data_IF_988625831343
#
_entry.id   IF_988625831343
#
_cell.length_a   1.000
_cell.length_b   1.000
_cell.length_c   1.000
_cell.angle_alpha   90.00
_cell.angle_beta   90.00
_cell.angle_gamma   90.00
#
_symmetry.space_group_name_H-M   'P 1'
#
loop_
_entity.id
_entity.type
_entity.pdbx_description
1 polymer ?
#
# COMPACT_ATOMS: atom_id res chain seq x y z
N UNK A 1 22.92 5.02 -1.98
CA UNK A 1 22.53 4.99 -0.58
C UNK A 1 23.48 4.56 0.77
N UNK A 2 24.36 3.87 0.18
CA UNK A 2 25.37 3.30 1.81
C UNK A 2 26.58 4.70 1.44
N UNK A 3 26.49 5.76 0.20
CA UNK A 3 27.63 6.23 0.67
C UNK A 3 26.94 7.51 0.86
N UNK A 4 25.91 7.82 0.93
CA UNK A 4 24.76 8.70 1.42
C UNK A 4 24.79 8.44 3.09
N UNK A 5 24.68 7.61 3.62
CA UNK A 5 24.78 7.31 4.75
C UNK A 5 26.13 7.37 5.89
N UNK A 6 27.47 6.74 4.96
CA UNK A 6 28.61 7.01 4.82
C UNK A 6 28.73 8.59 5.22
N UNK A 7 28.33 9.68 4.67
CA UNK A 7 28.78 10.82 4.89
C UNK A 7 27.97 11.30 5.58
N UNK A 8 26.44 11.12 5.98
CA UNK A 8 26.06 11.37 6.94
C UNK A 8 26.37 11.48 8.21
N UNK A 9 26.69 9.95 8.20
CA UNK A 9 28.02 9.45 9.63
C UNK A 9 28.51 10.21 9.80
N UNK A 10 29.23 10.33 9.24
CA UNK A 10 30.95 11.51 8.98
C UNK A 10 30.29 12.51 9.86
N UNK A 11 29.48 13.42 8.95
CA UNK A 11 28.70 14.32 9.56
C UNK A 11 28.22 14.91 10.88
N UNK A 12 27.70 13.23 11.64
CA UNK A 12 27.11 13.02 12.87
C UNK A 12 25.65 13.59 12.90
N UNK A 13 24.97 13.64 11.68
CA UNK A 13 23.75 13.49 11.48
C UNK A 13 23.07 12.42 11.21
N UNK A 14 22.11 12.34 12.38
CA UNK A 14 21.28 11.31 12.40
C UNK A 14 19.89 11.31 11.88
N UNK A 15 19.74 11.58 10.22
CA UNK A 15 18.85 11.66 9.61
C UNK A 15 18.17 10.80 9.08
N UNK A 16 17.24 10.33 9.44
CA UNK A 16 16.50 9.10 8.00
C UNK A 16 15.88 9.14 6.94
N UNK A 17 15.76 8.44 6.22
CA UNK A 17 15.86 8.39 4.80
C UNK A 17 14.46 8.02 4.25
N UNK A 18 13.53 8.24 4.13
CA UNK A 18 12.54 7.25 3.25
C UNK A 18 13.02 7.33 1.76
N UNK A 19 13.23 6.07 1.28
CA UNK A 19 13.32 5.52 -0.15
C UNK A 19 12.61 4.80 -1.07
N UNK A 20 12.22 4.62 -1.91
CA UNK A 20 10.66 4.35 -3.18
C UNK A 20 11.15 3.63 -3.55
N UNK A 21 10.44 2.59 -3.54
CA UNK A 21 10.31 1.45 -5.07
C UNK A 21 9.16 1.57 -5.67
N UNK A 22 9.57 2.42 -6.84
CA UNK A 22 8.11 2.68 -7.84
C UNK A 22 8.89 2.57 -9.19
N UNK A 23 7.71 1.72 -10.18
CA UNK A 23 7.97 1.62 -11.65
C UNK A 23 9.39 0.65 -11.66
N UNK A 24 10.21 1.10 -12.23
CA UNK A 24 12.02 0.90 -12.62
C UNK A 24 12.21 0.10 -11.21
N UNK A 25 12.27 0.55 -10.27
CA UNK A 25 12.65 0.41 -8.81
C UNK A 25 11.81 -0.44 -7.84
N UNK A 26 10.49 -1.10 -9.08
CA UNK A 26 9.94 -2.44 -8.24
C UNK A 26 11.31 -3.84 -7.71
N UNK A 27 11.80 -3.77 -8.56
CA UNK A 27 12.42 -5.17 -8.85
C UNK A 27 14.16 -4.67 -7.72
N UNK A 28 13.85 -5.74 -6.74
CA UNK A 28 14.92 -5.41 -5.87
C UNK A 28 16.33 -5.57 -6.05
N UNK A 29 17.38 -4.75 -5.48
CA UNK A 29 18.96 -5.31 -6.26
C UNK A 29 19.08 -6.36 -5.71
N UNK A 30 19.96 -7.14 -7.14
CA UNK A 30 20.56 -8.65 -6.88
C UNK A 30 21.95 -8.32 -6.02
N UNK A 31 22.72 -7.56 -6.89
CA UNK A 31 23.67 -7.85 -6.41
C UNK A 31 24.81 -6.55 -4.86
N UNK A 32 23.30 -5.69 -4.64
CA UNK A 32 23.94 -4.80 -3.32
C UNK A 32 22.88 -4.68 -2.53
N UNK A 33 23.33 -4.85 -1.51
CA UNK A 33 22.48 -4.61 0.11
C UNK A 33 22.58 -3.05 0.50
N UNK A 34 21.38 -3.05 1.29
CA UNK A 34 21.67 -1.80 2.22
C UNK A 34 22.27 -1.78 3.56
N UNK A 35 23.48 -0.92 3.71
CA UNK A 35 24.46 -2.14 4.78
C UNK A 35 24.27 -1.22 6.43
N UNK A 36 23.06 -0.16 5.97
CA UNK A 36 22.71 0.34 7.61
C UNK A 36 21.09 0.56 6.97
N UNK A 37 19.89 -0.80 7.36
CA UNK A 37 18.88 -0.51 7.59
C UNK A 37 18.45 0.40 8.62
N UNK A 38 18.72 0.97 9.46
CA UNK A 38 17.97 1.53 10.27
C UNK A 38 17.90 3.24 10.17
N UNK A 39 18.85 3.23 9.06
CA UNK A 39 18.92 4.39 8.35
C UNK A 39 17.85 4.97 7.53
N UNK A 40 17.29 4.24 7.03
CA UNK A 40 16.63 3.89 5.80
C UNK A 40 15.23 3.03 6.46
N UNK A 41 13.44 3.75 5.17
CA UNK A 41 12.69 3.31 4.93
C UNK A 41 12.28 3.22 4.06
N UNK A 42 11.91 1.86 3.19
CA UNK A 42 11.36 1.25 2.29
C UNK A 42 9.95 1.65 2.08
N UNK A 43 9.83 2.82 0.95
CA UNK A 43 8.36 2.97 0.68
C UNK A 43 7.93 2.28 -0.67
N UNK A 44 7.22 1.26 -0.46
CA UNK A 44 6.64 0.33 -1.63
C UNK A 44 5.03 0.94 -2.13
N UNK A 45 5.56 1.65 -3.70
CA UNK A 45 4.46 2.90 -4.33
C UNK A 45 3.89 2.00 -5.34
N UNK A 46 3.35 0.79 -5.30
CA UNK A 46 2.58 0.33 -6.64
C UNK A 46 1.70 0.72 -7.82
N UNK A 47 2.05 1.85 -8.17
CA UNK A 47 0.66 2.65 -8.86
C UNK A 47 0.02 1.71 -10.05
N UNK A 48 0.81 0.87 -10.56
CA UNK A 48 0.28 -0.13 -11.54
C UNK A 48 -0.51 -0.88 -11.24
N UNK A 49 -0.93 -1.12 -10.03
CA UNK A 49 -1.53 -2.48 -9.74
C UNK A 49 -2.90 -2.20 -9.43
N UNK A 50 -3.62 -3.60 -10.30
CA UNK A 50 -4.69 -3.54 -10.37
C UNK A 50 -6.01 -3.71 -8.94
N UNK A 51 -6.35 -2.64 -8.49
CA UNK A 51 -7.54 -2.45 -7.17
C UNK A 51 -8.59 -3.63 -7.53
N UNK A 52 -8.53 -3.94 -8.39
CA UNK A 52 -10.00 -4.43 -8.58
C UNK A 52 -9.75 -5.77 -7.43
N UNK A 53 -8.77 -6.62 -6.84
CA UNK A 53 -8.71 -7.42 -5.79
C UNK A 53 -7.38 -7.18 -4.87
N UNK A 54 -8.24 -7.40 -3.53
CA UNK A 54 -7.21 -7.59 -2.37
C UNK A 54 -6.34 -8.80 -2.48
N UNK A 55 -4.92 -8.55 -1.83
CA UNK A 55 -4.36 -9.59 -0.94
C UNK A 55 -4.96 -10.27 0.04
N UNK A 56 -4.68 -11.29 0.33
CA UNK A 56 -5.41 -11.80 1.35
C UNK A 56 -4.07 -13.08 2.33
N UNK A 57 -4.99 -13.76 3.06
CA UNK A 57 -4.16 -14.89 3.34
C UNK A 57 -3.74 -16.05 2.40
N UNK A 58 -4.74 -16.19 1.72
CA UNK A 58 -4.61 -16.95 0.96
C UNK A 58 -4.19 -16.45 -0.54
N UNK A 59 -3.70 -15.33 -0.84
CA UNK A 59 -2.99 -14.75 -1.89
C UNK A 59 -1.77 -16.15 -2.10
N UNK A 60 -1.73 -16.95 -3.44
CA UNK A 60 -0.91 -17.29 -4.29
C UNK A 60 0.10 -16.27 -4.42
N UNK A 61 1.46 -16.32 -3.86
CA UNK A 61 2.51 -15.53 -4.68
C UNK A 61 3.42 -16.39 -5.47
N UNK A 62 3.03 -15.68 -7.40
CA UNK A 62 3.71 -16.60 -7.96
C UNK A 62 5.58 -15.88 -7.92
N UNK A 63 5.77 -16.29 -9.09
CA UNK A 63 7.09 -15.82 -9.25
C UNK A 63 7.38 -14.85 -9.20
N UNK A 64 8.55 -14.19 -9.15
CA UNK A 64 8.72 -12.32 -9.91
C UNK A 64 9.00 -12.50 -11.07
N UNK A 65 8.27 -11.49 -11.56
CA UNK A 65 8.22 -11.24 -13.10
C UNK A 65 9.82 -10.91 -13.60
N UNK A 66 9.70 -11.42 -14.94
CA UNK A 66 11.65 -11.18 -15.55
C UNK A 66 11.46 -10.08 -15.76
N UNK A 67 12.69 -9.06 -15.20
CA UNK A 67 12.72 -7.51 -15.45
C UNK A 67 12.83 -7.23 -17.17
N UNK A 68 12.20 -6.47 -17.43
CA UNK A 68 12.30 -6.01 -19.14
C UNK A 68 12.62 -4.34 -19.03
N UNK A 69 13.85 -4.03 -19.52
CA UNK A 69 13.42 -2.52 -19.26
C UNK A 69 12.96 -1.79 -20.59
N UNK A 70 12.37 -0.72 -19.85
CA UNK A 70 11.86 0.19 -20.36
C UNK A 70 9.91 -0.64 -20.86
N UNK A 71 9.79 -1.83 -20.30
CA UNK A 71 8.31 -2.59 -20.41
C UNK A 71 7.53 -2.16 -19.66
N UNK A 72 6.37 -1.40 -19.70
CA UNK A 72 5.40 -0.70 -18.92
C UNK A 72 4.53 -1.51 -19.25
N UNK A 73 4.80 -2.75 -17.82
CA UNK A 73 3.23 -3.77 -17.86
C UNK A 73 2.42 -3.33 -16.51
N UNK A 74 1.35 -3.55 -16.45
CA UNK A 74 0.22 -3.14 -15.79
C UNK A 74 0.47 -4.61 -14.28
N UNK A 75 1.19 -4.86 -13.26
CA UNK A 75 1.08 -6.25 -12.82
C UNK A 75 0.15 -6.55 -11.99
N UNK A 76 -0.14 -7.58 -11.95
CA UNK A 76 -1.89 -8.21 -11.14
C UNK A 76 -1.18 -8.02 -10.03
N UNK A 77 -2.04 -7.92 -9.08
CA UNK A 77 -1.99 -7.60 -7.54
C UNK A 77 -0.89 -8.67 -6.87
N UNK A 78 -1.21 -9.79 -7.45
CA UNK A 78 -0.41 -11.12 -6.86
C UNK A 78 1.22 -10.69 -7.02
N UNK A 79 1.42 -10.35 -8.68
CA UNK A 79 2.71 -9.45 -9.07
C UNK A 79 3.37 -8.71 -8.34
N UNK A 80 2.53 -7.71 -7.87
CA UNK A 80 2.57 -6.75 -7.08
C UNK A 80 3.34 -7.14 -5.27
N UNK A 81 2.42 -8.26 -5.21
CA UNK A 81 3.00 -9.10 -4.04
C UNK A 81 4.47 -9.78 -4.08
N UNK A 82 4.71 -10.28 -5.16
CA UNK A 82 5.69 -11.50 -5.25
C UNK A 82 6.95 -9.96 -5.19
N UNK A 83 6.50 -8.88 -5.59
CA UNK A 83 8.30 -7.78 -6.39
C UNK A 83 7.89 -6.89 -4.90
N UNK A 84 7.00 -6.95 -3.57
CA UNK A 84 7.22 -6.49 -2.54
C UNK A 84 7.42 -7.62 -1.67
N UNK A 85 7.86 -9.22 -1.87
CA UNK A 85 8.19 -9.92 -1.08
C UNK A 85 9.72 -9.92 -1.65
N UNK A 86 10.06 -9.71 -2.78
CA UNK A 86 11.48 -9.48 -3.40
C UNK A 86 12.04 -8.85 -2.39
N UNK A 87 11.64 -7.61 -2.46
CA UNK A 87 12.18 -6.54 -1.78
C UNK A 87 12.76 -7.06 -0.19
N UNK A 88 11.45 -7.58 0.60
CA UNK A 88 11.53 -8.17 1.91
C UNK A 88 12.74 -9.06 2.13
N UNK A 89 13.09 -9.87 1.36
CA UNK A 89 14.17 -10.66 1.40
C UNK A 89 15.48 -10.18 1.37
N UNK A 90 15.80 -9.11 0.66
CA UNK A 90 16.91 -8.26 0.73
C UNK A 90 16.98 -7.46 1.65
N UNK A 91 15.59 -6.87 2.12
CA UNK A 91 15.71 -5.35 3.04
C UNK A 91 14.92 -6.01 4.15
N UNK A 92 15.21 -5.67 5.44
CA UNK A 92 15.46 -6.11 7.09
C UNK A 92 14.69 -4.51 7.65
N UNK A 93 14.41 -3.60 7.15
CA UNK A 93 14.16 -2.33 7.73
C UNK A 93 12.68 -2.11 7.56
N UNK A 94 12.34 -0.50 8.22
CA UNK A 94 10.99 -0.75 8.28
C UNK A 94 10.19 -0.61 6.71
N UNK A 95 9.56 -1.21 6.17
CA UNK A 95 8.59 -1.17 5.09
C UNK A 95 6.87 -0.23 5.07
N UNK A 96 6.66 0.20 4.32
CA UNK A 96 5.67 0.81 4.37
C UNK A 96 4.71 0.85 2.66
N UNK A 97 3.68 1.09 2.12
CA UNK A 97 3.43 1.24 1.05
C UNK A 97 2.43 2.88 0.61
N UNK A 98 2.74 3.33 -0.20
CA UNK A 98 2.09 4.12 -0.70
C UNK A 98 0.81 3.87 -2.15
N UNK A 99 -0.05 3.79 -1.39
CA UNK A 99 -1.57 3.36 -2.19
C UNK A 99 -2.08 4.33 -2.82
N UNK A 100 -2.76 3.66 -4.27
CA UNK A 100 -3.55 4.24 -4.76
C UNK A 100 -5.12 4.42 -5.19
N UNK A 101 -5.65 3.88 -3.95
CA UNK A 101 -7.30 3.56 -4.12
C UNK A 101 -7.96 4.79 -4.33
N UNK A 102 -7.55 5.90 -4.22
CA UNK A 102 -8.26 6.69 -4.24
C UNK A 102 -7.72 7.55 -5.47
N UNK A 103 -7.21 7.16 -6.35
CA UNK A 103 -6.57 8.14 -7.97
C UNK A 103 -7.38 7.22 -8.76
N UNK A 104 -7.64 6.51 -9.41
CA UNK A 104 -8.30 6.02 -10.37
C UNK A 104 -9.77 5.13 -10.11
N UNK A 105 -9.53 4.77 -9.26
CA UNK A 105 -10.31 3.43 -9.33
C UNK A 105 -11.68 4.13 -8.48
N UNK A 106 -11.51 5.06 -7.85
CA UNK A 106 -12.64 5.78 -7.13
C UNK A 106 -13.39 6.82 -8.71
N UNK A 107 -13.18 6.82 -9.30
CA UNK A 107 -14.04 7.08 -10.54
C UNK A 107 -14.70 6.11 -11.30
N UNK A 108 -14.26 4.89 -11.40
CA UNK A 108 -14.96 3.51 -11.53
C UNK A 108 -15.82 3.17 -10.58
N UNK A 109 -16.19 3.75 -9.59
CA UNK A 109 -17.29 3.23 -8.57
C UNK A 109 -17.30 4.15 -8.01
N UNK A 110 -18.56 4.77 -8.74
CA UNK A 110 -19.73 6.46 -8.25
C UNK A 110 -20.23 5.80 -6.83
N UNK A 111 -20.16 4.64 -6.71
CA UNK A 111 -21.19 4.78 -4.95
C UNK A 111 -19.92 4.29 -3.93
N UNK A 112 -18.53 4.22 -4.60
CA UNK A 112 -17.66 4.17 -3.35
C UNK A 112 -17.64 2.86 -2.40
N UNK A 113 -18.61 2.02 -2.92
CA UNK A 113 -18.47 0.75 -2.05
C UNK A 113 -18.27 -0.77 -2.58
N UNK A 114 -17.72 -0.77 -3.76
CA UNK A 114 -16.75 -1.84 -4.12
C UNK A 114 -15.12 -1.43 -3.61
N UNK A 115 -14.90 0.19 -3.67
CA UNK A 115 -13.75 0.75 -2.89
C UNK A 115 -13.55 0.59 -1.96
N UNK A 116 -14.61 0.82 -1.13
CA UNK A 116 -14.43 1.13 0.21
C UNK A 116 -14.36 -0.79 0.76
N UNK A 117 -14.81 -2.04 0.28
CA UNK A 117 -14.63 -2.86 0.39
C UNK A 117 -13.19 -3.74 0.02
N UNK A 118 -12.80 -3.03 -0.82
CA UNK A 118 -11.29 -3.11 -1.00
C UNK A 118 -10.36 -2.70 -0.39
N UNK A 119 -10.50 -1.33 0.20
CA UNK A 119 -9.87 -0.52 1.57
C UNK A 119 -9.66 -1.50 2.42
N UNK A 120 -11.06 -2.40 3.05
CA UNK A 120 -11.61 -2.12 4.61
C UNK A 120 -10.24 -3.98 4.40
N UNK A 121 -10.20 -5.07 2.78
CA UNK A 121 -10.10 -5.76 3.04
C UNK A 121 -8.35 -6.03 2.91
N UNK A 122 -7.55 -4.60 1.87
CA UNK A 122 -6.70 -4.27 1.88
C UNK A 122 -5.23 -3.87 3.00
N UNK A 123 -6.21 -2.92 4.20
CA UNK A 123 -5.70 -2.85 5.65
C UNK A 123 -5.55 -4.13 6.35
N UNK A 124 -6.82 -4.44 6.40
CA UNK A 124 -6.18 -5.96 6.92
C UNK A 124 -5.84 -6.95 7.03
N UNK A 125 -4.87 -6.70 5.71
CA UNK A 125 -4.19 -7.65 4.60
C UNK A 125 -2.32 -6.92 5.18
N UNK A 126 -2.58 -5.65 6.03
CA UNK A 126 -0.66 -5.49 6.16
C UNK A 126 -0.33 -6.36 7.00
N UNK A 127 -0.79 -7.26 7.72
CA UNK A 127 0.53 -7.98 8.06
C UNK A 127 0.76 -9.24 7.56
N UNK A 128 -0.34 -9.84 6.47
CA UNK A 128 0.63 -10.95 5.85
C UNK A 128 1.68 -9.96 4.41
N UNK A 129 1.04 -8.63 3.94
CA UNK A 129 2.09 -8.02 3.64
C UNK A 129 2.82 -7.47 4.20
N UNK A 130 3.47 -8.01 5.12
CA UNK A 130 4.84 -7.82 6.15
C UNK A 130 5.04 -5.95 6.32
N UNK A 131 3.84 -5.46 5.81
CA UNK A 131 3.78 -3.97 6.03
C UNK A 131 4.09 -3.02 7.27
N UNK A 132 4.59 -2.20 7.42
CA UNK A 132 4.62 -1.11 8.89
C UNK A 132 3.22 -0.09 8.76
N UNK A 133 2.48 -0.24 7.87
CA UNK A 133 1.55 0.90 7.41
C UNK A 133 1.35 1.44 5.83
N UNK A 134 0.30 2.30 5.86
CA UNK A 134 0.15 2.73 4.48
C UNK A 134 0.32 4.07 4.87
N UNK A 135 0.32 4.80 3.31
CA UNK A 135 0.42 6.51 2.43
C UNK A 135 -0.71 5.88 1.93
N UNK A 136 -2.28 6.96 1.77
CA UNK A 136 -3.08 6.57 0.72
C UNK A 136 -2.39 8.09 0.02
N UNK A 137 -2.92 8.03 -1.70
CA UNK A 137 -2.97 8.91 -2.41
C UNK A 137 -3.82 9.48 -2.17
N UNK A 138 -3.97 10.95 -2.24
CA UNK A 138 -5.42 12.23 -1.77
C UNK A 138 -6.17 11.60 -2.30
N UNK A 139 -7.66 11.36 -1.66
CA UNK A 139 -8.88 11.49 -2.56
C UNK A 139 -9.44 12.74 -2.56
N UNK A 140 -9.56 12.69 -4.56
CA UNK A 140 -10.41 14.27 -4.31
C UNK A 140 -11.54 14.13 -4.04
N UNK A 141 -12.14 12.95 -3.73
CA UNK A 141 -13.43 13.25 -3.86
C UNK A 141 -14.01 12.71 -2.41
N UNK A 142 -12.91 12.81 -1.24
CA UNK A 142 -13.50 12.22 0.29
C UNK A 142 -14.52 12.30 0.59
N UNK A 143 -15.52 13.28 0.07
CA UNK A 143 -16.88 13.57 0.52
C UNK A 143 -18.42 13.25 -0.43
N UNK A 144 -18.23 12.87 -1.52
CA UNK A 144 -18.85 12.46 -2.91
C UNK A 144 -18.59 11.60 -3.60
N UNK A 145 -19.77 10.96 -3.82
CA UNK A 145 -21.31 11.00 -3.08
C UNK A 145 -21.39 10.69 -1.82
N UNK A 146 -20.19 9.83 -0.91
CA UNK A 146 -20.55 10.23 0.66
C UNK A 146 -19.29 10.00 0.77
N UNK A 147 -19.16 9.82 2.11
CA UNK A 147 -17.38 9.83 2.51
C UNK A 147 -17.21 7.92 2.38
N UNK A 148 -17.72 7.27 3.05
CA UNK A 148 -17.65 5.93 3.36
C UNK A 148 -16.33 5.36 3.00
N UNK A 149 -15.71 5.40 1.60
CA UNK A 149 -14.44 4.50 1.51
C UNK A 149 -13.56 5.99 2.64
N UNK A 150 -13.43 6.37 2.94
CA UNK A 150 -12.10 7.13 3.85
C UNK A 150 -12.28 6.87 5.01
N UNK A 151 -14.02 6.52 5.58
CA UNK A 151 -14.40 6.59 6.87
C UNK A 151 -14.25 4.57 7.26
N UNK A 152 -14.74 4.02 6.05
CA UNK A 152 -14.16 2.79 6.82
C UNK A 152 -12.43 2.37 6.83
N UNK A 153 -11.80 3.18 5.47
CA UNK A 153 -10.23 2.78 5.50
C UNK A 153 -9.83 3.53 6.97
N UNK A 154 -10.66 4.34 7.62
CA UNK A 154 -10.14 4.94 9.00
C UNK A 154 -10.44 4.26 10.17
N UNK A 155 -11.74 3.68 10.15
CA UNK A 155 -12.08 2.47 11.00
C UNK A 155 -11.67 1.25 11.01
N UNK A 156 -10.70 0.42 9.91
CA UNK A 156 -9.98 -0.58 9.76
C UNK A 156 -8.75 -0.12 10.14
N UNK A 157 -7.95 1.14 10.12
CA UNK A 157 -6.74 1.16 10.09
C UNK A 157 -6.83 1.39 12.28
N UNK A 158 -8.12 1.75 12.41
CA UNK A 158 -8.07 2.37 13.98
C UNK A 158 -8.13 0.64 14.91
N UNK A 159 -8.98 -0.32 14.05
CA UNK A 159 -9.24 -1.45 14.57
C UNK A 159 -9.42 -2.26 13.32
N UNK A 160 -8.16 -3.34 13.39
CA UNK A 160 -8.32 -4.11 12.27
C UNK A 160 -9.08 -5.46 12.42
N UNK A 161 -10.13 -5.20 13.30
CA UNK A 161 -10.91 -6.97 13.48
C UNK A 161 -12.47 -6.05 13.40
N UNK A 162 -12.76 -4.99 13.27
CA UNK A 162 -14.17 -4.57 12.87
C UNK A 162 -14.99 -4.95 12.02
N UNK A 163 -16.33 -5.22 12.11
CA UNK A 163 -17.07 -5.90 11.34
C UNK A 163 -17.37 -4.70 10.15
N UNK A 164 -17.08 -5.27 8.88
CA UNK A 164 -17.35 -4.02 7.73
C UNK A 164 -19.07 -4.25 7.75
N UNK A 165 -19.63 -4.79 7.84
CA UNK A 165 -22.22 -4.08 7.77
C UNK A 165 -21.84 -3.75 8.85
N UNK A 166 -21.15 -4.05 9.96
CA UNK A 166 -21.81 -3.04 10.63
C UNK A 166 -21.38 -1.26 10.74
N UNK A 167 -20.21 -1.63 10.43
CA UNK A 167 -19.54 0.17 10.40
C UNK A 167 -20.50 0.77 9.11
N UNK A 168 -20.63 0.16 7.96
CA UNK A 168 -21.78 0.25 6.83
C UNK A 168 -22.85 0.81 7.20
N UNK A 169 -23.50 -0.25 7.89
CA UNK A 169 -24.75 0.28 8.66
C UNK A 169 -24.93 1.60 9.53
N UNK A 170 -23.82 1.55 10.60
CA UNK A 170 -23.68 2.92 11.51
C UNK A 170 -23.54 4.07 10.46
N UNK A 171 -22.17 3.66 9.87
CA UNK A 171 -22.10 5.10 8.71
C UNK A 171 -23.38 5.87 7.87
N UNK A 172 -23.88 4.39 7.26
CA UNK A 172 -25.13 4.88 6.33
C UNK A 172 -26.58 5.54 6.97
N UNK A 173 -26.89 4.68 8.35
CA UNK A 173 -27.94 4.97 9.00
C UNK A 173 -27.91 6.82 9.92
N UNK A 174 -26.53 6.67 10.13
CA UNK A 174 -26.37 8.42 10.86
C UNK A 174 -26.66 9.36 9.63
N UNK A 175 -26.01 8.96 8.74
CA UNK A 175 -26.53 9.94 7.46
C UNK A 175 -27.75 9.97 6.82
N UNK A 176 -28.26 9.33 6.71
CA UNK A 176 -29.42 8.51 5.68
C UNK A 176 -30.68 8.65 6.65
N UNK A 177 -30.80 8.10 7.68
CA UNK A 177 -31.65 7.72 8.41
C UNK A 177 -32.03 5.81 8.47
N UNK A 178 -32.99 5.96 8.85
CA UNK A 178 -33.34 4.10 9.01
C UNK A 178 -33.87 3.30 7.53
N UNK A 179 -33.92 4.04 6.53
CA UNK A 179 -34.31 3.99 5.10
C UNK A 179 -33.34 3.98 4.26
N UNK A 180 -31.72 4.07 4.52
CA UNK A 180 -30.84 3.90 3.90
C UNK A 180 -30.29 2.28 3.37
#
# INVERSE_FOLDING_TARGET
>A
MNEIDRELTARGLDTRIVFIAYLDTYFAPEEISIENPTRFSLLYAPISRNYCSSITEDTVVPSVPEYERNAWKTPSTEECFALLKDWQRSWKGTVFSYEYHFWRHQFLDPGGLALARRLYEDVRSLRVMGLDGYVEDGSQRSGFPNAFPVYIYAATLMDRDCDYEQVKADYFSHIYGEDW
#
